data_IF_352293072797
#
_entry.id   IF_352293072797
#
_cell.length_a   1.000
_cell.length_b   1.000
_cell.length_c   1.000
_cell.angle_alpha   90.00
_cell.angle_beta   90.00
_cell.angle_gamma   90.00
#
_symmetry.space_group_name_H-M   'P 1'
#
loop_
_entity.id
_entity.type
_entity.pdbx_description
1 polymer ?
#
# COMPACT_ATOMS: atom_id res chain seq x y z
N UNK A 1 8.80 -15.83 -50.76
CA UNK A 1 9.48 -15.43 -49.35
C UNK A 1 8.87 -14.62 -48.21
N UNK A 2 7.56 -15.10 -47.60
CA UNK A 2 7.03 -13.69 -46.74
C UNK A 2 8.13 -13.47 -46.03
N UNK A 3 8.16 -12.35 -45.40
CA UNK A 3 9.08 -12.10 -43.61
C UNK A 3 8.00 -11.67 -43.07
N UNK A 4 7.73 -12.70 -42.25
CA UNK A 4 6.99 -13.20 -40.83
C UNK A 4 7.46 -12.01 -40.10
N UNK A 5 7.19 -10.54 -39.62
CA UNK A 5 7.71 -9.89 -38.65
C UNK A 5 6.49 -10.06 -37.62
N UNK A 6 7.34 -11.19 -36.51
CA UNK A 6 7.16 -11.28 -34.92
C UNK A 6 6.11 -10.20 -34.30
N UNK A 7 5.34 -9.78 -34.14
CA UNK A 7 5.01 -9.32 -33.28
C UNK A 7 5.05 -9.25 -32.14
N UNK A 8 6.11 -8.24 -31.53
CA UNK A 8 6.36 -8.67 -30.10
C UNK A 8 5.30 -7.75 -29.54
N UNK A 9 4.61 -9.11 -28.63
CA UNK A 9 3.61 -8.88 -27.64
C UNK A 9 4.67 -8.34 -26.25
N UNK A 10 3.99 -6.95 -26.56
CA UNK A 10 5.03 -6.18 -25.34
C UNK A 10 4.35 -7.05 -23.76
N UNK A 11 5.01 -6.48 -22.83
CA UNK A 11 4.41 -7.76 -21.79
C UNK A 11 3.72 -6.58 -20.95
N UNK A 12 2.72 -7.16 -20.39
CA UNK A 12 2.09 -6.33 -19.50
C UNK A 12 2.77 -5.29 -18.42
N UNK A 13 3.80 -5.96 -18.13
CA UNK A 13 5.42 -4.84 -17.29
C UNK A 13 5.62 -3.77 -18.41
N UNK A 14 5.81 -4.07 -18.90
CA UNK A 14 6.60 -2.74 -20.04
C UNK A 14 5.79 -1.41 -19.97
N UNK A 15 4.28 -1.51 -19.90
CA UNK A 15 3.72 -0.56 -19.37
C UNK A 15 3.39 0.22 -17.85
N UNK A 16 3.86 -0.56 -17.00
CA UNK A 16 4.14 -0.07 -15.62
C UNK A 16 5.44 0.78 -15.49
N UNK A 17 5.16 2.23 -15.05
CA UNK A 17 5.86 2.67 -14.31
C UNK A 17 7.14 2.83 -13.83
N UNK A 18 6.83 1.23 -12.71
CA UNK A 18 7.99 1.16 -11.99
C UNK A 18 8.94 0.19 -12.99
N UNK A 19 10.24 0.88 -12.36
CA UNK A 19 11.23 0.11 -12.47
C UNK A 19 11.75 -1.09 -11.76
N UNK A 20 11.88 -1.19 -10.34
CA UNK A 20 11.56 -2.15 -9.34
C UNK A 20 11.57 -1.81 -8.47
N UNK A 21 11.68 -2.70 -7.31
CA UNK A 21 11.63 -2.27 -5.46
C UNK A 21 13.03 -2.84 -4.99
N UNK A 22 13.51 -2.28 -4.31
CA UNK A 22 14.61 -2.69 -3.52
C UNK A 22 15.19 -1.39 -1.86
N UNK A 23 15.56 -2.39 -1.10
CA UNK A 23 15.73 -1.69 0.34
C UNK A 23 14.23 -0.75 0.80
N UNK A 24 12.71 -1.12 1.13
CA UNK A 24 11.76 -0.71 1.41
C UNK A 24 11.25 0.68 0.59
N UNK A 25 11.83 0.26 -0.79
CA UNK A 25 11.76 1.53 -1.72
C UNK A 25 11.22 0.88 -2.99
N UNK A 26 10.43 1.81 -3.33
CA UNK A 26 9.54 1.77 -5.01
C UNK A 26 10.38 2.74 -6.46
N UNK A 27 11.45 2.04 -6.75
CA UNK A 27 12.02 2.66 -8.05
C UNK A 27 11.09 2.81 -9.26
N UNK A 28 10.85 4.38 -9.25
CA UNK A 28 9.94 4.48 -11.15
C UNK A 28 11.23 4.65 -11.95
N UNK A 29 10.76 4.59 -13.36
CA UNK A 29 11.24 4.46 -14.48
C UNK A 29 12.28 6.12 -15.15
N UNK A 30 11.80 6.84 -14.34
CA UNK A 30 12.44 7.90 -14.48
C UNK A 30 13.30 8.46 -12.89
N UNK A 31 13.62 7.57 -12.15
CA UNK A 31 14.64 7.41 -11.37
C UNK A 31 14.24 8.38 -10.07
N UNK A 32 12.92 8.35 -10.21
CA UNK A 32 12.11 9.25 -9.01
C UNK A 32 11.92 7.68 -7.53
N UNK A 33 11.99 8.14 -6.59
CA UNK A 33 11.68 7.02 -5.63
C UNK A 33 10.63 7.58 -4.86
N UNK A 34 9.97 6.30 -4.32
CA UNK A 34 8.90 6.01 -3.87
C UNK A 34 8.67 5.68 -2.49
N UNK A 35 8.48 5.63 -1.38
CA UNK A 35 8.13 5.32 -0.17
C UNK A 35 6.47 5.15 0.10
N UNK A 36 6.67 4.01 0.41
CA UNK A 36 4.36 3.93 0.67
C UNK A 36 4.35 3.27 2.19
N UNK A 37 3.74 4.10 2.78
CA UNK A 37 3.27 4.06 4.40
C UNK A 37 1.91 3.82 4.50
N UNK A 38 1.47 2.23 5.45
CA UNK A 38 -0.10 2.05 5.47
C UNK A 38 0.05 3.00 6.92
N UNK A 39 -1.32 2.78 6.72
CA UNK A 39 -1.79 3.90 7.78
C UNK A 39 -3.03 3.50 8.42
N UNK A 40 -3.55 3.35 9.73
CA UNK A 40 -4.49 3.03 10.22
C UNK A 40 -5.64 3.84 9.97
N UNK A 41 -7.10 3.40 10.27
CA UNK A 41 -8.11 4.55 10.65
C UNK A 41 -8.29 4.58 11.96
N UNK A 42 -9.37 5.70 12.32
CA UNK A 42 -9.69 6.08 13.33
C UNK A 42 -11.17 6.30 13.21
N UNK A 43 -12.29 5.75 14.26
CA UNK A 43 -13.61 6.35 14.23
C UNK A 43 -13.73 7.42 15.25
N UNK A 44 -13.54 8.43 14.13
CA UNK A 44 -13.69 9.85 14.58
C UNK A 44 -14.97 10.40 15.26
N UNK A 45 -16.19 9.75 14.70
CA UNK A 45 -17.54 9.95 15.20
C UNK A 45 -17.65 9.39 16.89
N UNK A 46 -17.21 8.38 17.04
CA UNK A 46 -17.05 8.09 18.49
C UNK A 46 -15.89 8.84 19.52
N UNK A 47 -15.63 9.79 19.24
CA UNK A 47 -14.29 10.29 20.21
C UNK A 47 -15.43 11.46 20.57
N UNK A 48 -14.42 11.97 21.69
CA UNK A 48 -15.48 13.42 22.35
C UNK A 48 -15.10 14.21 21.56
N UNK A 49 -16.11 15.70 22.18
CA UNK A 49 -15.93 17.08 21.03
C UNK A 49 -14.27 17.43 21.23
N UNK A 50 -13.68 17.34 22.75
CA UNK A 50 -12.26 17.59 23.35
C UNK A 50 -11.08 16.77 21.83
N UNK A 51 -11.27 15.51 21.90
CA UNK A 51 -10.57 14.83 21.37
C UNK A 51 -11.15 14.82 19.50
N UNK A 52 -11.91 15.25 19.53
CA UNK A 52 -12.20 15.50 17.96
C UNK A 52 -11.53 17.06 17.65
N UNK A 53 -11.39 17.73 18.37
CA UNK A 53 -10.91 19.03 18.41
C UNK A 53 -9.31 19.20 18.22
N UNK A 54 -9.21 18.48 18.94
CA UNK A 54 -7.05 18.09 19.02
C UNK A 54 -6.86 17.03 17.89
N UNK A 55 -7.33 16.25 17.59
CA UNK A 55 -7.27 15.37 16.09
C UNK A 55 -7.41 16.50 14.88
N UNK A 56 -8.48 17.57 15.15
CA UNK A 56 -8.67 18.63 13.69
C UNK A 56 -7.61 19.76 13.50
N UNK A 57 -6.88 19.46 14.87
CA UNK A 57 -5.72 21.22 15.32
C UNK A 57 -4.37 20.10 14.93
N UNK A 58 -4.15 18.69 14.93
CA UNK A 58 -3.11 18.16 14.77
C UNK A 58 -2.88 18.15 12.90
N UNK A 59 -4.06 17.64 12.32
CA UNK A 59 -4.42 17.68 11.26
C UNK A 59 -3.71 18.88 10.59
N UNK A 60 -4.56 20.35 10.56
CA UNK A 60 -4.07 21.37 10.35
C UNK A 60 -2.57 21.43 10.73
N UNK A 61 -2.04 21.64 11.66
CA UNK A 61 -0.70 21.70 11.94
C UNK A 61 0.18 20.64 10.94
N UNK A 62 -0.22 19.10 10.84
CA UNK A 62 0.85 18.53 9.80
C UNK A 62 0.38 18.62 8.63
N UNK A 63 -0.80 19.56 7.95
CA UNK A 63 -1.34 19.74 6.76
C UNK A 63 0.03 21.02 6.31
N UNK A 64 -0.11 21.73 7.30
CA UNK A 64 1.11 22.98 7.24
C UNK A 64 2.49 22.91 7.50
N UNK A 65 2.79 21.75 7.96
CA UNK A 65 3.99 21.05 7.89
C UNK A 65 4.64 20.42 6.67
N UNK A 66 4.02 20.00 5.70
CA UNK A 66 4.45 19.61 4.19
C UNK A 66 5.16 20.51 3.20
N UNK A 67 6.00 19.81 2.94
CA UNK A 67 6.99 20.69 2.05
C UNK A 67 6.76 20.45 1.13
N UNK A 68 6.29 18.87 0.55
CA UNK A 68 6.13 18.27 -0.68
C UNK A 68 4.82 17.60 -1.15
N UNK A 69 4.06 16.83 -1.95
CA UNK A 69 3.06 16.88 -2.45
C UNK A 69 2.88 15.18 -1.82
N UNK A 70 2.30 14.93 -1.10
CA UNK A 70 1.48 13.65 -0.81
C UNK A 70 0.77 12.95 -1.41
N UNK A 71 0.74 11.35 -1.57
CA UNK A 71 -0.12 10.78 -2.64
C UNK A 71 -1.21 9.94 -1.65
N UNK A 72 -2.28 10.26 -1.56
CA UNK A 72 -3.28 9.48 -0.52
C UNK A 72 -3.91 8.31 -1.32
N UNK A 73 -3.94 6.97 -1.13
CA UNK A 73 -4.55 5.95 -2.03
C UNK A 73 -5.41 5.18 -0.88
N UNK A 74 -6.99 4.91 -1.04
CA UNK A 74 -7.86 4.06 -0.04
C UNK A 74 -8.15 3.51 -0.99
N UNK A 75 -7.88 1.75 -0.83
CA UNK A 75 -7.75 0.46 -1.33
C UNK A 75 -9.21 0.12 -0.26
N UNK A 76 -10.19 -0.05 -1.43
CA UNK A 76 -11.74 -0.62 -0.79
C UNK A 76 -11.59 -2.16 -1.58
N UNK A 77 -11.85 -3.32 -0.93
CA UNK A 77 -11.75 -4.53 -1.38
C UNK A 77 -12.78 -5.17 -0.78
N UNK A 78 -13.78 -6.08 -1.02
CA UNK A 78 -14.88 -7.32 -0.54
C UNK A 78 -14.12 -8.08 0.55
N UNK A 79 -14.34 -8.20 1.42
CA UNK A 79 -13.79 -9.19 2.83
C UNK A 79 -13.85 -10.09 2.19
N UNK A 80 -12.92 -10.82 1.85
CA UNK A 80 -12.71 -12.59 1.57
C UNK A 80 -13.43 -13.27 3.14
N UNK A 81 -13.96 -13.87 3.38
CA UNK A 81 -14.11 -14.54 4.52
C UNK A 81 -14.50 -16.11 4.45
N UNK A 82 -14.17 -16.70 2.90
CA UNK A 82 -14.22 -18.05 3.10
C UNK A 82 -13.47 -19.28 3.91
N UNK A 83 -12.46 -18.72 3.97
CA UNK A 83 -11.54 -19.30 4.88
C UNK A 83 -12.22 -19.03 6.48
N UNK A 84 -12.78 -17.66 6.80
CA UNK A 84 -13.06 -17.93 8.32
C UNK A 84 -14.64 -19.30 7.79
N UNK A 85 -15.17 -19.01 7.24
CA UNK A 85 -16.47 -20.14 6.61
C UNK A 85 -15.86 -21.48 7.47
N UNK A 86 -14.92 -21.85 6.39
CA UNK A 86 -14.56 -23.20 5.95
C UNK A 86 -13.70 -23.63 7.56
N UNK A 87 -13.12 -22.23 8.48
CA UNK A 87 -13.11 -22.50 9.97
C UNK A 87 -14.19 -23.14 11.06
N UNK A 88 -15.50 -22.28 10.67
CA UNK A 88 -16.21 -22.75 11.68
C UNK A 88 -17.03 -24.08 11.04
N UNK A 89 -16.92 -24.30 9.56
CA UNK A 89 -17.73 -25.70 9.46
C UNK A 89 -16.48 -26.87 9.75
N UNK A 90 -14.84 -26.43 10.02
CA UNK A 90 -14.26 -27.54 10.27
C UNK A 90 -14.43 -27.52 11.99
N UNK A 91 -14.91 -26.21 12.89
CA UNK A 91 -15.45 -26.56 14.32
C UNK A 91 -16.82 -27.13 14.21
N UNK A 92 -17.68 -26.88 13.38
CA UNK A 92 -19.08 -27.68 13.65
C UNK A 92 -18.61 -29.36 13.66
N UNK A 93 -17.87 -29.78 12.74
CA UNK A 93 -17.41 -31.38 12.60
C UNK A 93 -16.79 -31.89 13.84
N UNK A 94 -16.08 -30.98 14.67
CA UNK A 94 -14.92 -31.65 15.48
C UNK A 94 -15.98 -31.44 16.75
N UNK A 95 -16.64 -30.88 16.80
CA UNK A 95 -17.63 -30.82 18.34
C UNK A 95 -18.31 -31.73 18.90
N UNK A 96 -18.22 -32.54 19.58
CA UNK A 96 -18.59 -33.59 20.17
C UNK A 96 -19.85 -33.11 20.88
N UNK A 97 -20.01 -32.17 21.52
CA UNK A 97 -21.29 -31.67 22.18
C UNK A 97 -22.45 -31.04 21.26
N UNK A 98 -23.53 -31.42 21.01
CA UNK A 98 -24.80 -31.55 20.04
C UNK A 98 -25.49 -29.90 20.37
N UNK A 99 -25.49 -29.17 21.33
CA UNK A 99 -25.91 -28.40 21.74
C UNK A 99 -24.63 -26.76 21.02
N UNK A 100 -23.62 -27.22 21.49
CA UNK A 100 -22.73 -26.47 20.71
C UNK A 100 -22.17 -26.50 19.14
N UNK A 101 -22.53 -27.66 18.93
CA UNK A 101 -22.68 -27.81 17.27
C UNK A 101 -23.91 -27.33 16.66
N UNK A 102 -24.99 -27.37 17.13
CA UNK A 102 -26.23 -26.57 17.03
C UNK A 102 -25.90 -24.78 16.56
N UNK A 103 -25.39 -24.13 17.93
CA UNK A 103 -25.05 -22.96 17.74
C UNK A 103 -23.96 -22.75 16.53
N UNK A 104 -22.99 -23.30 16.37
CA UNK A 104 -22.17 -23.23 15.68
C UNK A 104 -22.74 -23.23 14.08
N UNK A 105 -23.63 -24.01 13.88
CA UNK A 105 -24.48 -24.13 12.79
C UNK A 105 -25.16 -22.69 12.43
N UNK A 106 -26.30 -22.41 13.32
CA UNK A 106 -26.65 -21.17 13.82
C UNK A 106 -26.14 -19.64 12.95
N UNK A 107 -24.62 -19.87 14.11
CA UNK A 107 -23.88 -18.59 13.68
C UNK A 107 -23.61 -19.13 12.10
N UNK A 108 -22.91 -19.73 11.78
CA UNK A 108 -22.12 -20.23 10.45
C UNK A 108 -23.02 -19.48 9.30
N UNK A 109 -24.86 -19.85 9.14
CA UNK A 109 -25.43 -19.16 8.90
C UNK A 109 -25.94 -17.99 9.22
N UNK A 110 -25.99 -17.59 10.27
CA UNK A 110 -26.63 -15.83 10.60
C UNK A 110 -25.10 -15.09 9.56
N UNK A 111 -23.82 -15.53 9.79
CA UNK A 111 -22.62 -14.52 9.16
C UNK A 111 -22.82 -14.95 7.66
N UNK A 112 -22.79 -15.89 6.99
CA UNK A 112 -23.12 -15.87 5.59
C UNK A 112 -24.45 -15.35 4.93
N UNK A 113 -25.54 -15.46 5.87
CA UNK A 113 -27.05 -14.48 5.11
C UNK A 113 -26.54 -12.36 5.42
N UNK A 114 -25.46 -12.61 6.45
CA UNK A 114 -25.29 -11.35 6.87
C UNK A 114 -24.40 -10.50 5.26
N UNK A 115 -23.56 -11.90 5.18
CA UNK A 115 -22.42 -11.26 3.86
C UNK A 115 -23.28 -11.59 2.05
N UNK A 116 -24.34 -12.29 2.33
CA UNK A 116 -25.40 -11.90 1.14
C UNK A 116 -26.49 -10.52 1.52
N UNK A 117 -26.61 -10.13 2.35
CA UNK A 117 -27.25 -8.99 2.60
C UNK A 117 -26.60 -8.01 2.70
N UNK A 118 -25.03 -7.71 2.67
CA UNK A 118 -24.53 -6.23 2.77
C UNK A 118 -23.01 -7.01 1.81
N UNK A 119 -22.84 -6.22 1.11
CA UNK A 119 -20.84 -6.43 0.84
C UNK A 119 -19.84 -5.37 1.65
N UNK A 120 -19.14 -6.42 2.50
CA UNK A 120 -19.07 -6.02 3.69
C UNK A 120 -17.32 -5.44 2.81
N UNK A 121 -16.60 -4.29 2.88
CA UNK A 121 -15.87 -3.91 2.37
C UNK A 121 -14.58 -3.47 3.63
N UNK A 122 -13.62 -4.13 3.28
CA UNK A 122 -12.26 -4.20 3.70
C UNK A 122 -11.71 -2.88 2.95
N UNK A 123 -10.93 -1.74 3.69
CA UNK A 123 -10.67 -0.58 3.85
C UNK A 123 -9.15 -0.50 4.41
N UNK A 124 -7.80 -0.42 3.29
CA UNK A 124 -6.56 -0.08 3.44
C UNK A 124 -6.24 1.63 3.13
N UNK A 125 -5.51 1.96 3.78
CA UNK A 125 -5.15 3.19 3.88
C UNK A 125 -3.25 3.41 3.25
N UNK A 126 -3.05 4.02 2.21
CA UNK A 126 -1.58 4.51 1.75
C UNK A 126 -1.46 5.70 1.99
N UNK A 127 -0.36 5.92 2.70
CA UNK A 127 0.10 7.41 1.96
C UNK A 127 1.85 7.25 1.17
N UNK A 128 1.54 7.91 -0.10
CA UNK A 128 2.70 7.52 -0.69
C UNK A 128 3.74 8.89 -0.43
N UNK A 129 4.98 8.94 -0.42
CA UNK A 129 5.81 9.84 -0.45
C UNK A 129 6.71 9.76 -1.17
N UNK A 130 6.79 10.85 -2.43
CA UNK A 130 7.89 10.85 -3.54
C UNK A 130 9.09 11.43 -2.85
N UNK A 131 10.44 11.06 -3.37
CA UNK A 131 11.40 11.65 -3.95
C UNK A 131 11.94 11.73 -5.20
N UNK A 132 12.00 13.22 -5.78
CA UNK A 132 12.64 13.13 -6.98
C UNK A 132 13.69 13.86 -6.82
N UNK A 133 15.01 13.15 -7.35
CA UNK A 133 16.17 13.74 -7.49
C UNK A 133 16.55 15.07 -8.10
N UNK A 134 15.83 15.04 -9.38
CA UNK A 134 15.77 16.15 -10.21
C UNK A 134 15.32 17.54 -9.92
N UNK A 135 14.01 17.73 -8.69
CA UNK A 135 13.29 18.48 -8.46
C UNK A 135 14.29 19.44 -7.42
N UNK A 136 14.36 18.72 -6.80
CA UNK A 136 15.39 19.13 -5.12
C UNK A 136 16.48 19.77 -5.73
N UNK A 137 17.44 19.44 -6.89
CA UNK A 137 18.14 20.47 -7.06
C UNK A 137 18.08 22.16 -7.83
N UNK A 138 18.03 23.05 -7.45
CA UNK A 138 17.86 23.89 -8.36
C UNK A 138 18.74 23.90 -9.65
N UNK A 139 18.39 23.16 -10.39
CA UNK A 139 18.71 23.12 -11.79
C UNK A 139 18.92 24.54 -12.75
N UNK A 140 20.05 24.74 -12.91
CA UNK A 140 20.54 25.55 -14.20
C UNK A 140 19.61 25.64 -15.21
N UNK A 141 19.44 26.42 -15.62
CA UNK A 141 18.37 26.34 -16.98
C UNK A 141 19.15 25.64 -18.22
N UNK A 142 20.26 25.67 -18.33
CA UNK A 142 20.75 24.80 -19.62
C UNK A 142 21.34 23.47 -19.16
N UNK A 143 21.19 22.82 -17.82
CA UNK A 143 21.24 21.72 -17.87
C UNK A 143 19.94 21.30 -18.51
N UNK A 144 18.93 21.44 -18.26
CA UNK A 144 17.47 21.25 -19.28
C UNK A 144 17.31 21.12 -20.42
N UNK A 145 17.94 21.85 -20.90
CA UNK A 145 18.14 21.77 -22.69
C UNK A 145 18.80 20.68 -23.35
N UNK A 146 20.01 20.21 -22.14
CA UNK A 146 20.68 19.47 -23.14
C UNK A 146 20.13 18.10 -22.44
N UNK A 147 19.61 17.82 -21.81
CA UNK A 147 18.60 16.47 -21.43
C UNK A 147 17.30 16.16 -22.54
N UNK A 148 17.02 17.11 -23.22
CA UNK A 148 15.72 16.59 -23.68
C UNK A 148 15.90 15.78 -25.38
N UNK A 149 17.68 16.13 -25.76
CA UNK A 149 18.54 15.67 -26.60
C UNK A 149 19.14 14.18 -26.05
N UNK A 150 19.15 13.53 -24.65
CA UNK A 150 19.60 12.59 -24.37
C UNK A 150 18.56 11.45 -24.35
N UNK A 151 18.55 10.40 -25.19
CA UNK A 151 17.77 9.21 -25.12
C UNK A 151 17.87 8.85 -23.72
N UNK A 152 16.77 8.03 -23.14
CA UNK A 152 16.64 7.78 -22.15
C UNK A 152 18.01 6.42 -21.30
N UNK A 153 19.04 6.98 -21.16
CA UNK A 153 19.93 5.88 -21.04
C UNK A 153 19.56 5.36 -19.55
N UNK A 154 18.96 4.15 -19.13
CA UNK A 154 18.81 3.85 -18.41
C UNK A 154 20.03 4.41 -16.92
N UNK A 155 19.64 5.10 -16.36
CA UNK A 155 20.63 5.32 -14.80
C UNK A 155 20.61 4.45 -13.97
N UNK A 156 21.93 4.01 -14.30
CA UNK A 156 21.87 3.05 -13.27
C UNK A 156 22.07 3.67 -12.22
N UNK A 157 21.42 3.87 -11.31
CA UNK A 157 21.97 4.64 -10.19
C UNK A 157 23.01 4.06 -9.60
N UNK A 158 24.33 5.04 -9.61
CA UNK A 158 25.77 4.42 -8.64
C UNK A 158 24.86 3.82 -7.18
N UNK A 159 25.39 2.68 -6.57
CA UNK A 159 24.74 2.34 -5.11
C UNK A 159 24.84 3.54 -4.41
N UNK A 160 25.73 4.23 -4.42
CA UNK A 160 26.26 5.72 -3.26
C UNK A 160 25.17 6.80 -3.76
N UNK A 161 24.11 6.67 -4.87
CA UNK A 161 23.29 7.60 -4.95
C UNK A 161 22.25 7.54 -4.73
N UNK A 162 21.73 6.56 -5.02
CA UNK A 162 20.74 5.63 -4.49
C UNK A 162 20.28 5.90 -3.18
N UNK A 163 21.40 5.21 -2.16
CA UNK A 163 21.61 5.56 -0.51
C UNK A 163 21.44 6.82 -0.11
N UNK A 164 22.08 7.98 -0.86
CA UNK A 164 21.76 9.24 -0.60
C UNK A 164 20.10 10.00 -0.64
N UNK A 165 19.86 8.79 -1.81
CA UNK A 165 18.09 9.36 -1.86
C UNK A 165 17.71 8.73 -1.36
N UNK A 166 17.79 7.80 -1.54
CA UNK A 166 16.83 6.63 -0.48
C UNK A 166 16.79 6.94 1.45
N UNK A 167 17.91 7.80 1.74
CA UNK A 167 18.13 8.48 3.30
C UNK A 167 17.50 9.78 3.15
N UNK A 168 17.38 10.85 1.93
CA UNK A 168 17.03 11.86 2.58
C UNK A 168 14.89 11.08 2.29
N UNK A 169 14.77 10.19 1.33
CA UNK A 169 12.72 10.23 1.46
C UNK A 169 12.64 9.86 2.83
N UNK A 170 13.89 8.33 3.26
CA UNK A 170 13.17 8.02 4.49
C UNK A 170 13.58 9.50 5.55
N UNK A 171 13.85 10.20 5.60
CA UNK A 171 13.78 11.17 6.40
C UNK A 171 12.24 11.95 5.89
N UNK A 172 12.02 12.47 5.01
CA UNK A 172 10.63 12.44 4.68
C UNK A 172 9.27 11.67 5.26
N UNK A 173 9.77 10.16 5.09
CA UNK A 173 8.63 9.17 5.33
C UNK A 173 8.36 9.31 7.02
N UNK A 174 9.82 8.82 8.02
CA UNK A 174 9.73 9.72 9.48
C UNK A 174 8.81 11.14 9.64
N UNK A 175 9.42 12.16 9.25
CA UNK A 175 8.63 13.12 9.23
C UNK A 175 7.16 13.08 9.05
N UNK A 176 6.46 12.45 8.03
CA UNK A 176 5.12 11.84 7.79
C UNK A 176 4.31 11.36 8.69
N UNK A 177 5.24 10.23 9.22
CA UNK A 177 4.65 9.04 10.04
C UNK A 177 4.47 9.77 11.61
N UNK A 178 5.48 10.95 12.26
CA UNK A 178 5.09 11.23 13.17
C UNK A 178 4.14 12.55 13.19
N UNK A 179 3.81 13.07 12.01
CA UNK A 179 2.52 13.63 11.99
C UNK A 179 1.57 13.15 12.50
N UNK A 180 1.50 11.85 11.56
CA UNK A 180 -0.17 10.84 11.66
C UNK A 180 0.09 10.54 12.86
N UNK A 181 1.09 10.31 13.78
CA UNK A 181 1.37 9.66 15.10
C UNK A 181 0.84 10.55 15.97
N UNK A 182 0.79 12.02 15.65
CA UNK A 182 0.40 13.12 16.61
C UNK A 182 -1.21 12.87 16.26
N UNK A 183 -1.74 12.84 15.38
CA UNK A 183 -3.13 12.31 15.03
C UNK A 183 -4.35 11.29 15.36
N UNK A 184 -2.93 10.30 16.44
CA UNK A 184 -4.13 8.99 16.99
C UNK A 184 -4.26 7.71 15.86
N UNK A 185 -3.53 8.04 14.67
CA UNK A 185 -3.38 7.39 12.98
C UNK A 185 -1.82 6.14 13.71
N UNK A 186 -1.85 4.71 13.28
CA UNK A 186 -0.96 3.77 13.40
C UNK A 186 -0.41 4.08 12.06
N UNK A 187 0.98 4.02 11.82
CA UNK A 187 1.62 4.50 10.53
C UNK A 187 2.58 3.75 10.32
N UNK A 188 2.74 2.76 9.30
CA UNK A 188 4.36 1.82 9.44
C UNK A 188 4.79 2.17 8.13
N UNK A 189 5.88 2.36 7.65
CA UNK A 189 6.33 2.37 6.24
C UNK A 189 6.74 0.51 6.09
N UNK A 190 6.15 0.25 4.53
CA UNK A 190 6.25 -0.92 3.68
C UNK A 190 7.81 -1.49 3.70
N UNK A 191 7.69 -2.21 4.16
CA UNK A 191 8.87 -3.54 3.79
C UNK A 191 9.08 -3.91 2.32
N UNK A 192 10.38 -4.01 1.66
CA UNK A 192 10.29 -4.80 0.33
C UNK A 192 9.49 -5.86 0.09
N UNK A 193 9.31 -6.57 1.14
CA UNK A 193 8.33 -7.94 0.93
C UNK A 193 6.83 -7.35 0.72
N UNK A 194 6.24 -6.79 1.52
CA UNK A 194 4.65 -5.66 1.82
C UNK A 194 4.73 -5.14 0.15
N UNK A 195 5.90 -4.42 0.07
CA UNK A 195 6.11 -3.71 -1.37
C UNK A 195 5.20 -4.64 -2.58
N UNK A 196 6.18 -5.34 -2.54
CA UNK A 196 5.82 -6.80 -3.86
C UNK A 196 4.41 -7.08 -4.00
N UNK A 197 3.92 -7.73 -2.39
CA UNK A 197 2.66 -8.08 -1.93
C UNK A 197 1.80 -7.21 -2.20
N UNK A 198 1.87 -5.86 -1.95
CA UNK A 198 0.96 -4.38 -2.76
C UNK A 198 0.66 -4.66 -3.94
N UNK A 199 1.56 -4.52 -4.70
CA UNK A 199 1.73 -4.21 -6.34
C UNK A 199 1.26 -5.76 -6.91
N UNK A 200 1.78 -6.52 -6.69
CA UNK A 200 1.22 -8.01 -6.93
C UNK A 200 -0.49 -8.13 -7.23
N UNK A 201 -0.93 -7.74 -5.53
CA UNK A 201 -1.92 -7.67 -5.25
C UNK A 201 -3.14 -6.87 -6.29
N UNK A 202 -2.40 -5.79 -6.25
CA UNK A 202 -3.08 -4.47 -7.09
C UNK A 202 -3.06 -4.44 -8.67
N UNK A 203 -2.11 -5.07 -8.81
CA UNK A 203 -2.27 -5.38 -10.40
C UNK A 203 -2.98 -6.91 -10.74
N UNK A 204 -3.17 -7.95 -10.18
CA UNK A 204 -3.33 -9.19 -10.27
C UNK A 204 -4.81 -9.53 -9.09
N UNK A 205 -5.63 -9.14 -9.39
CA UNK A 205 -6.88 -9.16 -8.36
C UNK A 205 -7.32 -10.28 -8.63
N UNK A 206 -7.80 -10.63 -9.64
CA UNK A 206 -8.01 -12.11 -9.66
C UNK A 206 -7.40 -13.36 -9.19
N UNK A 207 -6.25 -13.25 -9.62
CA UNK A 207 -4.93 -14.35 -9.05
C UNK A 207 -4.43 -14.22 -7.73
N UNK A 208 -4.71 -13.48 -6.98
CA UNK A 208 -4.22 -13.21 -5.90
C UNK A 208 -5.20 -13.37 -4.66
N UNK A 209 -6.30 -13.81 -5.07
CA UNK A 209 -7.49 -14.55 -4.10
C UNK A 209 -7.01 -15.83 -3.89
N UNK A 210 -6.45 -16.25 -5.16
CA UNK A 210 -6.56 -18.12 -5.58
C UNK A 210 -4.45 -18.02 -5.16
N UNK A 211 -4.03 -17.19 -5.13
CA UNK A 211 -2.54 -17.49 -4.60
C UNK A 211 -2.23 -16.60 -3.48
N UNK A 212 -2.48 -17.12 -2.75
CA UNK A 212 -1.99 -16.63 -1.27
C UNK A 212 -0.39 -16.65 -1.11
N UNK A 213 0.38 -15.68 -1.96
CA UNK A 213 2.08 -15.65 -1.56
C UNK A 213 2.19 -15.35 0.42
N UNK A 214 2.47 -15.52 1.09
CA UNK A 214 2.71 -16.35 2.16
C UNK A 214 2.11 -14.83 2.91
N UNK A 215 0.88 -15.09 3.79
CA UNK A 215 0.47 -14.36 5.00
C UNK A 215 0.94 -12.90 5.25
N UNK A 216 0.58 -11.81 5.19
CA UNK A 216 1.07 -10.50 5.48
C UNK A 216 0.42 -10.39 6.38
N UNK A 217 -0.19 -11.46 6.95
CA UNK A 217 -0.93 -11.34 8.37
C UNK A 217 -0.24 -10.96 9.76
N UNK A 218 1.01 -10.96 9.48
CA UNK A 218 2.12 -10.94 10.13
C UNK A 218 2.77 -9.97 10.72
N UNK A 219 2.12 -8.75 10.11
CA UNK A 219 2.61 -7.20 10.13
C UNK A 219 0.93 -7.33 11.56
N UNK A 220 1.23 -7.43 12.81
CA UNK A 220 0.42 -7.13 13.45
C UNK A 220 0.67 -5.39 14.16
N UNK A 221 0.36 -4.86 13.95
CA UNK A 221 -0.73 -3.39 14.72
C UNK A 221 -1.08 -4.10 15.86
N UNK A 222 -0.42 -4.25 16.66
CA UNK A 222 -1.07 -4.22 17.95
C UNK A 222 -1.45 -3.46 18.30
N UNK A 223 -2.86 -3.78 18.40
CA UNK A 223 -4.40 -2.75 19.02
C UNK A 223 -4.03 -2.27 20.49
#
# INVERSE_FOLDING_TARGET
>A
MKNNKKKNISASQDFLDIMGIRDDTVIMKDGSLRAVILVSSINFALKGEDEQNAIIQAYISFLNSLEYPLQIVIQSRRLDIDNYIEKLKRREKEQTNELLRMQTTDYRQYVTELLELGEIMSKKFFIIVPYNPLSDKKKNFINRFLEIFSAPKLIRLKTERFIHHRNELIKRTESIISGLNSMSLSAIMLDTQSLIELYYNTFNPETAKQQKLMDVGKLRIEE
#
